data_IF_843507031987
#
_entry.id   IF_843507031987
#
_cell.length_a   1.000
_cell.length_b   1.000
_cell.length_c   1.000
_cell.angle_alpha   90.00
_cell.angle_beta   90.00
_cell.angle_gamma   90.00
#
_symmetry.space_group_name_H-M   'P 1'
#
loop_
_entity.id
_entity.type
_entity.pdbx_description
1 polymer ?
#
# COMPACT_ATOMS: atom_id res chain seq x y z
N UNK A 1 -11.40 -21.47 -2.88
CA UNK A 1 -10.13 -21.88 -3.47
C UNK A 1 -8.64 -21.39 -2.89
N UNK A 2 -8.14 -22.10 -2.62
CA UNK A 2 -6.85 -22.02 -1.45
C UNK A 2 -5.53 -22.35 -2.51
N UNK A 3 -4.49 -21.04 -2.56
CA UNK A 3 -3.40 -21.04 -4.03
C UNK A 3 -2.25 -20.92 -2.78
N UNK A 4 -1.04 -21.53 -2.92
CA UNK A 4 0.34 -21.88 -2.82
C UNK A 4 0.97 -20.58 -3.31
N UNK A 5 1.52 -19.95 -2.43
CA UNK A 5 2.16 -18.56 -2.64
C UNK A 5 3.89 -18.70 -3.06
N UNK A 6 4.18 -18.33 -4.13
CA UNK A 6 5.65 -18.33 -4.38
C UNK A 6 6.61 -17.94 -3.79
N UNK A 7 6.63 -16.91 -2.61
CA UNK A 7 7.86 -17.04 -1.52
C UNK A 7 7.47 -17.79 -0.43
N UNK A 8 6.36 -17.97 -0.02
CA UNK A 8 5.67 -17.91 1.54
C UNK A 8 5.02 -19.48 1.46
N UNK A 9 4.86 -20.33 0.21
CA UNK A 9 4.43 -21.71 0.11
C UNK A 9 3.38 -21.30 0.62
N UNK A 10 2.50 -22.58 1.36
CA UNK A 10 1.18 -22.70 1.90
C UNK A 10 1.22 -22.40 3.57
N UNK A 11 2.53 -21.51 4.22
CA UNK A 11 2.22 -20.78 5.22
C UNK A 11 1.25 -20.22 5.50
N UNK A 12 0.48 -19.33 4.55
CA UNK A 12 -1.05 -18.28 4.95
C UNK A 12 -2.06 -19.40 4.05
N UNK A 13 -3.08 -18.97 4.55
CA UNK A 13 -4.45 -19.36 4.14
C UNK A 13 -5.11 -17.60 4.05
N UNK A 14 -4.62 -16.66 4.69
CA UNK A 14 -5.44 -15.29 4.16
C UNK A 14 -4.18 -14.23 3.75
N UNK A 15 -4.16 -13.59 2.61
CA UNK A 15 -3.57 -12.37 2.44
C UNK A 15 -4.03 -10.81 2.66
N UNK A 16 -2.96 -10.22 2.46
CA UNK A 16 -3.55 -8.63 2.44
C UNK A 16 -3.74 -8.17 1.38
N UNK A 17 -4.95 -7.21 1.29
CA UNK A 17 -5.64 -6.64 0.16
C UNK A 17 -4.45 -5.10 0.11
N UNK A 18 -3.79 -5.05 -1.30
CA UNK A 18 -3.00 -3.65 -1.52
C UNK A 18 -3.29 -2.96 -0.58
N UNK A 19 -4.57 -1.87 -0.77
CA UNK A 19 -4.74 -0.62 0.21
C UNK A 19 -4.31 -0.92 2.11
N UNK A 20 -4.50 -2.06 2.50
CA UNK A 20 -3.99 -2.91 3.69
C UNK A 20 -2.41 -2.96 4.11
N UNK A 21 -1.74 -3.96 2.73
CA UNK A 21 -0.09 -3.83 2.90
C UNK A 21 0.45 -3.14 2.66
N UNK A 22 0.21 -1.78 1.55
CA UNK A 22 1.04 -0.94 0.73
C UNK A 22 1.20 0.19 2.12
N UNK A 23 0.17 0.81 2.33
CA UNK A 23 0.67 1.80 3.86
C UNK A 23 1.21 1.04 4.96
N UNK A 24 1.52 0.12 5.60
CA UNK A 24 2.42 -0.60 6.15
C UNK A 24 3.78 -0.95 5.89
N UNK A 25 3.64 -0.98 4.80
CA UNK A 25 4.84 -1.80 3.57
C UNK A 25 5.93 -0.39 3.70
N UNK A 26 5.10 1.37 3.15
CA UNK A 26 6.13 1.78 3.70
C UNK A 26 6.29 2.61 4.51
N UNK A 27 5.40 2.81 5.48
CA UNK A 27 5.77 2.74 6.61
C UNK A 27 7.34 1.74 7.36
N UNK A 28 7.22 1.01 7.62
CA UNK A 28 7.99 -0.19 8.07
C UNK A 28 9.51 -0.06 7.06
N UNK A 29 9.26 0.72 6.03
CA UNK A 29 10.44 0.37 4.92
C UNK A 29 11.12 2.48 5.12
N UNK A 30 10.41 2.80 6.20
CA UNK A 30 10.99 4.33 6.35
C UNK A 30 10.71 5.34 4.80
N UNK A 31 9.67 4.95 3.88
CA UNK A 31 9.02 5.53 3.18
C UNK A 31 8.79 7.36 3.50
N UNK A 32 9.17 8.39 2.96
CA UNK A 32 8.56 9.44 3.26
C UNK A 32 7.72 10.03 2.45
N UNK A 33 7.83 10.08 1.30
CA UNK A 33 6.75 10.13 -0.14
C UNK A 33 6.82 8.71 -0.88
N UNK A 34 5.25 8.26 -0.54
CA UNK A 34 4.84 7.29 -1.53
C UNK A 34 4.26 7.61 -2.49
N UNK A 35 4.80 7.90 -4.05
CA UNK A 35 4.99 7.93 -5.26
C UNK A 35 3.82 7.12 -5.90
N UNK A 36 2.74 7.76 -6.66
CA UNK A 36 1.89 6.61 -7.54
C UNK A 36 1.12 7.54 -8.50
N UNK A 37 0.60 6.28 -9.00
CA UNK A 37 -0.25 7.49 -10.31
C UNK A 37 -1.83 7.78 -9.91
N UNK A 38 -2.32 8.66 -10.41
CA UNK A 38 -3.16 8.98 -9.91
C UNK A 38 -4.88 8.19 -10.21
N UNK A 39 -4.51 7.14 -10.98
CA UNK A 39 -5.63 5.49 -10.11
C UNK A 39 -6.03 5.48 -8.85
N UNK A 40 -4.66 6.28 -8.38
CA UNK A 40 -4.85 5.88 -6.33
C UNK A 40 -5.59 6.68 -5.65
N UNK A 41 -5.45 7.63 -6.46
CA UNK A 41 -6.13 8.72 -5.36
C UNK A 41 -7.39 8.96 -5.01
N UNK A 42 -8.60 8.29 -4.37
CA UNK A 42 -9.77 7.39 -4.13
C UNK A 42 -9.12 6.35 -3.20
N UNK A 43 -7.87 5.93 -2.97
CA UNK A 43 -7.26 4.91 -2.62
C UNK A 43 -6.74 5.73 -1.08
N UNK A 44 -5.68 7.10 -1.30
CA UNK A 44 -5.18 7.69 -0.14
C UNK A 44 -6.20 8.24 0.92
N UNK A 45 -7.37 8.11 0.86
CA UNK A 45 -7.92 8.41 2.28
C UNK A 45 -8.02 6.94 3.24
N UNK A 46 -8.20 5.79 2.57
CA UNK A 46 -8.20 4.25 3.15
C UNK A 46 -6.84 4.09 3.65
N UNK A 47 -5.60 4.51 2.75
CA UNK A 47 -3.72 4.89 3.36
C UNK A 47 -3.89 5.44 4.05
N UNK A 48 -4.13 6.74 4.50
CA UNK A 48 -3.87 7.71 5.92
C UNK A 48 -4.71 7.06 6.69
N UNK A 49 -5.94 6.51 6.95
CA UNK A 49 -6.96 6.21 7.58
C UNK A 49 -6.11 4.49 8.14
N UNK A 50 -5.53 3.42 7.21
CA UNK A 50 -4.40 2.80 8.63
C UNK A 50 -3.49 3.15 9.04
N UNK A 51 -2.83 4.22 9.02
CA UNK A 51 -1.47 4.64 9.56
C UNK A 51 -2.39 5.42 10.82
N UNK A 52 -3.18 6.21 10.86
CA UNK A 52 -4.03 7.00 11.68
C UNK A 52 -4.25 6.27 12.76
N UNK A 53 -5.29 5.17 12.22
CA UNK A 53 -5.50 3.88 12.96
C UNK A 53 -4.67 3.08 14.27
N UNK A 54 -3.60 3.08 13.46
CA UNK A 54 -2.78 2.02 14.28
C UNK A 54 -1.33 3.34 15.25
N UNK A 55 -1.53 4.93 14.94
CA UNK A 55 -1.00 5.61 15.37
C UNK A 55 0.46 5.90 15.37
N UNK A 56 0.80 5.17 14.26
CA UNK A 56 2.28 5.41 13.62
C UNK A 56 2.77 6.78 13.75
N UNK A 57 3.93 6.81 14.39
CA UNK A 57 4.55 8.41 14.18
C UNK A 57 5.06 8.95 13.05
N UNK A 58 5.05 9.85 12.29
CA UNK A 58 5.91 10.28 10.64
C UNK A 58 5.29 9.33 10.37
N UNK A 59 4.05 9.45 9.62
CA UNK A 59 3.45 8.50 8.36
C UNK A 59 3.94 9.21 7.31
N UNK A 60 4.52 8.18 5.94
CA UNK A 60 4.41 8.98 4.66
C UNK A 60 3.31 9.20 4.46
N UNK A 61 3.49 9.92 3.32
CA UNK A 61 2.57 10.76 2.24
C UNK A 61 2.50 10.38 1.46
N UNK A 62 1.27 10.02 0.26
CA UNK A 62 1.13 9.57 -0.43
C UNK A 62 0.79 10.61 -2.03
N UNK A 63 1.64 10.71 -2.65
CA UNK A 63 1.61 11.63 -3.55
C UNK A 63 1.10 10.71 -4.85
N UNK A 64 0.64 11.94 -5.88
CA UNK A 64 -0.32 11.43 -7.00
C UNK A 64 0.22 11.84 -8.37
N UNK A 65 0.93 11.15 -9.09
CA UNK A 65 0.73 12.23 -10.39
C UNK A 65 0.21 11.13 -11.94
N UNK A 66 0.14 11.83 -12.70
CA UNK A 66 -0.39 11.02 -14.15
C UNK A 66 0.39 10.51 -14.62
N UNK A 67 0.00 9.39 -15.05
CA UNK A 67 0.41 8.25 -16.05
C UNK A 67 1.32 9.00 -17.48
N UNK A 68 2.45 8.50 -17.63
CA UNK A 68 2.47 8.67 -19.14
C UNK A 68 1.69 7.85 -19.84
N UNK A 69 1.25 7.97 -21.20
CA UNK A 69 0.71 7.18 -21.91
C UNK A 69 1.17 7.39 -23.10
N UNK A 70 2.19 6.96 -24.24
CA UNK A 70 2.61 6.85 -25.11
C UNK A 70 1.52 6.08 -26.54
N UNK A 71 1.55 7.14 -27.37
CA UNK A 71 0.54 6.73 -28.34
C UNK A 71 1.92 6.08 -29.87
#
# INVERSE_FOLDING_TARGET
>A
LRATHHRTGDKWCIYPMYDYAHPLEDYYEKITHSVCILEFEDHRPLYEWVLNALNLPDPPQQIEFARLNLT
#
